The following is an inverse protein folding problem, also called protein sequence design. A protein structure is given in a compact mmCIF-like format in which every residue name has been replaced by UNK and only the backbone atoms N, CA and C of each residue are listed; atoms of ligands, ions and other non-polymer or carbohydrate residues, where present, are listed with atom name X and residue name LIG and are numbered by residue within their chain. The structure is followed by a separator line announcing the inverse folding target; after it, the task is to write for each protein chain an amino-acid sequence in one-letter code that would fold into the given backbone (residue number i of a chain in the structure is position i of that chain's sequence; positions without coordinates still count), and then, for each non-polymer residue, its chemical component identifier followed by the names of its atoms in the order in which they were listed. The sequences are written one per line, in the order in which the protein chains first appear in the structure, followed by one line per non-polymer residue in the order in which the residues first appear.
data_IF_169950975570
#
_entry.id   IF_169950975570
#
_cell.length_a   1.000
_cell.length_b   1.000
_cell.length_c   1.000
_cell.angle_alpha   90.00
_cell.angle_beta   90.00
_cell.angle_gamma   90.00
#
_symmetry.space_group_name_H-M   'P 1'
#
loop_
_entity.id
_entity.type
_entity.pdbx_description
1 polymer ?
#
# COMPACT_ATOMS: atom_id res chain seq x y z
N UNK A 1 10.45 -12.68 9.44
CA UNK A 1 11.27 -12.61 11.07
C UNK A 1 10.97 -14.15 11.83
N UNK A 2 10.42 -15.14 10.97
CA UNK A 2 9.37 -16.07 11.57
C UNK A 2 10.53 -17.18 11.42
N UNK A 3 11.27 -17.07 10.28
CA UNK A 3 12.74 -18.09 10.28
C UNK A 3 13.89 -17.70 11.30
N UNK A 4 14.29 -18.17 12.54
CA UNK A 4 15.47 -18.24 13.06
C UNK A 4 16.72 -18.07 12.80
N UNK A 5 17.01 -18.56 11.42
CA UNK A 5 18.13 -18.23 11.05
C UNK A 5 18.45 -16.98 10.28
N UNK A 6 17.00 -16.56 9.83
CA UNK A 6 16.90 -15.04 9.17
C UNK A 6 17.60 -15.78 7.67
N UNK A 7 17.24 -16.74 6.97
CA UNK A 7 17.48 -17.24 5.73
C UNK A 7 17.10 -16.52 4.27
N UNK A 8 15.60 -16.10 5.35
CA UNK A 8 14.43 -15.37 3.77
C UNK A 8 15.05 -13.62 4.08
N UNK A 9 15.14 -13.22 2.92
CA UNK A 9 15.83 -11.89 2.52
C UNK A 9 14.30 -11.41 1.52
N UNK A 10 13.53 -10.59 1.69
CA UNK A 10 12.72 -10.17 0.67
C UNK A 10 13.65 -9.67 -0.54
N UNK A 11 13.66 -9.29 -1.99
CA UNK A 11 14.17 -8.94 -2.92
C UNK A 11 13.46 -7.27 -3.19
N UNK A 12 13.30 -6.51 -2.39
CA UNK A 12 13.42 -4.89 -3.18
C UNK A 12 14.19 -4.75 -3.99
N UNK A 13 13.07 -4.22 -4.97
CA UNK A 13 13.93 -3.10 -5.85
C UNK A 13 14.78 -1.79 -5.61
N UNK A 14 15.94 -1.78 -6.76
CA UNK A 14 16.48 -0.62 -6.19
C UNK A 14 16.03 0.81 -6.65
N UNK A 15 16.71 2.42 -5.93
CA UNK A 15 15.74 3.36 -6.56
C UNK A 15 16.04 3.56 -7.78
N UNK A 16 16.94 2.98 -8.51
CA UNK A 16 17.46 3.06 -10.19
C UNK A 16 16.27 2.20 -10.54
N UNK A 17 15.60 1.67 -10.45
CA UNK A 17 14.11 1.79 -11.14
C UNK A 17 13.03 2.40 -12.02
N UNK A 18 13.79 3.82 -10.60
CA UNK A 18 12.84 4.93 -11.77
C UNK A 18 13.48 5.07 -12.98
N UNK A 19 14.46 5.03 -13.48
CA UNK A 19 15.13 4.59 -14.83
C UNK A 19 14.88 4.08 -15.70
N UNK A 20 13.96 2.98 -15.69
CA UNK A 20 13.18 1.96 -16.69
C UNK A 20 12.32 2.76 -16.81
N UNK A 21 11.64 3.87 -16.23
CA UNK A 21 10.43 4.25 -16.85
C UNK A 21 10.49 5.83 -17.81
N UNK A 22 9.53 6.01 -18.18
CA UNK A 22 9.63 7.58 -18.58
C UNK A 22 8.35 8.63 -18.00
N UNK A 23 8.25 7.81 -16.72
CA UNK A 23 7.23 8.58 -15.37
C UNK A 23 6.65 7.75 -14.59
N UNK A 24 7.34 7.91 -13.22
CA UNK A 24 7.22 7.74 -11.81
C UNK A 24 6.55 8.06 -10.95
N UNK A 25 5.45 7.08 -10.35
CA UNK A 25 4.80 7.75 -9.49
C UNK A 25 4.59 6.77 -8.11
N UNK A 26 5.52 7.57 -7.46
CA UNK A 26 5.76 6.99 -6.23
C UNK A 26 4.20 6.92 -5.20
N UNK A 27 4.09 5.29 -4.77
CA UNK A 27 2.95 5.32 -3.93
C UNK A 27 3.20 5.13 -2.20
N UNK A 28 3.24 6.23 -1.70
CA UNK A 28 3.46 6.07 -0.13
C UNK A 28 2.57 5.61 0.44
N UNK A 29 2.73 4.66 1.59
CA UNK A 29 2.22 3.58 1.91
C UNK A 29 1.28 4.55 3.77
N UNK A 30 0.50 4.89 4.14
CA UNK A 30 0.06 6.04 5.25
C UNK A 30 0.72 5.32 6.43
N UNK A 31 1.74 4.34 6.60
CA UNK A 31 2.62 3.53 7.86
C UNK A 31 4.36 4.50 6.98
N UNK A 32 3.93 5.32 6.18
CA UNK A 32 5.25 6.23 5.84
C UNK A 32 5.72 6.87 6.90
N UNK A 33 3.94 7.90 6.81
CA UNK A 33 3.86 9.01 8.02
C UNK A 33 4.48 9.36 9.16
N UNK A 34 4.10 7.87 9.49
CA UNK A 34 4.58 7.49 11.19
C UNK A 34 6.18 6.96 11.43
N UNK A 35 6.82 7.30 10.65
CA UNK A 35 8.05 7.03 10.40
C UNK A 35 8.71 8.25 11.17
N UNK A 36 8.23 9.44 10.92
CA UNK A 36 9.09 10.78 11.36
C UNK A 36 7.99 11.05 12.54
N UNK A 37 8.82 11.67 13.48
CA UNK A 37 8.83 12.45 14.85
C UNK A 37 8.20 13.79 14.11
N UNK A 38 7.70 14.39 14.89
CA UNK A 38 6.74 15.53 14.78
C UNK A 38 6.44 15.67 13.31
N UNK A 39 6.12 15.01 12.14
CA UNK A 39 5.48 15.72 11.45
C UNK A 39 4.18 16.68 10.96
N UNK A 40 4.17 17.78 11.04
CA UNK A 40 3.42 18.77 11.19
C UNK A 40 2.14 18.55 9.85
N UNK A 41 2.97 18.12 8.75
CA UNK A 41 2.30 17.87 7.63
C UNK A 41 2.45 17.24 6.42
N UNK A 42 1.83 16.31 6.05
CA UNK A 42 2.24 15.23 4.96
C UNK A 42 2.76 15.88 3.78
N UNK A 43 2.14 16.84 3.29
CA UNK A 43 2.74 17.57 1.90
C UNK A 43 4.40 17.58 1.85
N UNK A 44 5.23 17.81 3.34
CA UNK A 44 6.15 17.91 3.17
C UNK A 44 7.24 16.88 2.88
N UNK A 45 6.50 15.44 3.39
CA UNK A 45 6.72 14.16 2.49
C UNK A 45 6.57 13.99 1.25
N UNK A 46 5.21 14.02 0.92
CA UNK A 46 4.87 14.06 -0.71
C UNK A 46 5.99 14.81 -1.47
N UNK A 47 6.26 16.20 -1.22
CA UNK A 47 7.05 16.96 -2.41
C UNK A 47 8.30 16.76 -2.10
N UNK A 48 9.08 16.08 -0.99
CA UNK A 48 10.00 15.43 -0.80
C UNK A 48 10.27 14.16 -1.65
N UNK A 49 9.18 12.92 -1.64
CA UNK A 49 9.59 12.75 -2.99
C UNK A 49 9.45 12.87 -4.39
N UNK A 50 9.11 14.21 -4.85
CA UNK A 50 9.00 14.73 -6.05
C UNK A 50 10.56 15.04 -6.05
N UNK A 51 11.19 15.83 -5.12
CA UNK A 51 12.28 16.54 -5.09
C UNK A 51 13.43 15.32 -5.03
N UNK A 52 13.19 13.81 -5.24
CA UNK A 52 13.68 12.82 -4.90
C UNK A 52 14.04 12.08 -6.39
N UNK A 53 13.44 12.47 -7.37
CA UNK A 53 13.45 12.35 -8.75
C UNK A 53 11.47 11.52 -8.95
N UNK A 54 11.16 11.46 -8.60
CA UNK A 54 9.73 10.65 -8.71
C UNK A 54 8.41 11.85 -9.55
N UNK A 55 8.31 11.59 -10.60
CA UNK A 55 7.61 12.90 -11.27
C UNK A 55 5.79 12.78 -10.83
N UNK A 56 5.45 11.90 -9.95
CA UNK A 56 4.40 12.15 -9.67
C UNK A 56 4.20 11.09 -8.08
N UNK A 57 3.18 11.51 -7.43
CA UNK A 57 2.54 10.83 -6.11
C UNK A 57 1.17 10.37 -6.04
N UNK A 58 0.74 9.45 -5.43
CA UNK A 58 -0.24 8.91 -5.18
C UNK A 58 -0.30 8.25 -3.94
N UNK A 59 -1.04 8.61 -3.15
CA UNK A 59 -1.34 8.21 -1.44
C UNK A 59 -1.93 6.88 -1.52
N UNK A 60 -1.36 5.76 -1.01
CA UNK A 60 -2.27 4.72 -1.15
C UNK A 60 -3.15 4.74 -0.27
N UNK A 61 -3.72 5.76 0.83
CA UNK A 61 -4.46 6.10 2.11
C UNK A 61 -5.78 6.65 0.92
N UNK A 62 -5.89 6.97 -0.12
CA UNK A 62 -6.99 7.72 -1.38
C UNK A 62 -7.73 6.51 -1.19
N UNK A 63 -6.43 5.00 -1.81
CA UNK A 63 -7.07 3.85 -2.27
C UNK A 63 -7.44 3.11 -1.23
N UNK A 64 -7.21 2.97 0.28
CA UNK A 64 -7.57 2.67 0.99
C UNK A 64 -8.84 3.18 1.98
N UNK A 65 -9.40 4.01 1.69
CA UNK A 65 -10.86 4.83 1.89
C UNK A 65 -11.96 4.04 1.19
N UNK A 66 -11.21 4.30 -0.40
CA UNK A 66 -12.67 3.86 -1.10
C UNK A 66 -12.50 1.59 -0.89
N UNK A 67 -11.56 0.97 -0.17
CA UNK A 67 -11.68 -0.28 -0.31
C UNK A 67 -12.16 -0.07 0.86
N UNK A 68 -12.73 0.37 2.07
CA UNK A 68 -13.16 0.63 3.12
C UNK A 68 -14.46 1.15 2.82
N UNK A 69 -15.21 2.13 1.85
CA UNK A 69 -16.20 2.03 1.16
C UNK A 69 -16.82 0.89 0.85
N UNK A 70 -16.05 0.30 -0.19
CA UNK A 70 -16.02 -1.18 -0.85
C UNK A 70 -16.65 -2.80 0.27
N UNK A 71 -16.02 -2.33 1.63
CA UNK A 71 -16.03 -3.51 2.20
C UNK A 71 -17.33 -2.89 3.12
N UNK A 72 -17.71 -2.20 3.43
CA UNK A 72 -18.70 -1.56 3.93
C UNK A 72 -20.39 -2.14 3.31
N UNK A 73 -20.00 -1.98 2.02
CA UNK A 73 -21.17 -2.58 1.05
C UNK A 73 -21.24 -3.65 1.33
N UNK A 74 -20.19 -4.46 0.74
CA UNK A 74 -20.54 -6.07 1.36
C UNK A 74 -20.72 -6.69 2.34
N UNK A 75 -20.40 -5.69 3.60
CA UNK A 75 -20.75 -6.03 4.71
C UNK A 75 -22.67 -5.44 4.77
N UNK A 76 -22.88 -4.81 4.26
CA UNK A 76 -24.08 -4.32 4.13
C UNK A 76 -24.99 -5.29 3.28
N UNK A 77 -24.75 -6.13 2.53
CA UNK A 77 -25.75 -6.81 1.15
C UNK A 77 -25.40 -8.21 2.25
N UNK A 78 -24.63 -8.40 3.24
CA UNK A 78 -24.69 -9.90 3.57
C UNK A 78 -24.18 -10.82 2.24
N UNK A 79 -23.52 -10.53 1.49
CA UNK A 79 -22.95 -11.08 0.37
C UNK A 79 -21.98 -12.19 0.39
N UNK A 80 -21.00 -12.07 1.85
CA UNK A 80 -20.02 -12.62 2.33
C UNK A 80 -20.23 -13.42 3.70
N UNK A 81 -19.90 -14.39 3.50
CA UNK A 81 -20.04 -15.89 4.61
C UNK A 81 -18.54 -14.99 5.89
N UNK A 82 -19.64 -14.82 6.90
CA UNK A 82 -18.95 -14.71 8.42
C UNK A 82 -18.48 -15.70 9.34
N UNK A 83 -17.02 -15.97 9.64
CA UNK A 83 -16.42 -13.98 10.24
C UNK A 83 -15.50 -13.79 8.49
N UNK A 84 -15.89 -12.67 8.39
CA UNK A 84 -15.45 -12.06 7.09
C UNK A 84 -13.74 -11.41 7.58
N UNK A 85 -12.87 -11.99 6.74
CA UNK A 85 -11.22 -11.76 6.37
C UNK A 85 -11.02 -10.76 5.83
N UNK A 86 -9.69 -9.55 5.84
CA UNK A 86 -9.52 -8.66 4.96
C UNK A 86 -8.10 -9.26 4.17
N UNK A 87 -8.60 -9.17 2.49
CA UNK A 87 -7.42 -9.37 1.55
C UNK A 87 -6.49 -8.50 1.69
N UNK A 88 -6.17 -7.56 2.47
CA UNK A 88 -5.54 -6.68 2.49
C UNK A 88 -4.28 -7.02 2.79
N UNK A 89 -3.62 -8.31 3.41
CA UNK A 89 -2.52 -8.31 4.01
C UNK A 89 -2.08 -9.73 3.11
N UNK A 90 -1.19 -10.00 2.03
CA UNK A 90 -1.25 -11.04 1.68
C UNK A 90 -0.68 -11.96 1.46
N UNK A 91 0.17 -12.21 3.25
CA UNK A 91 1.19 -13.03 4.03
C UNK A 91 -0.34 -14.00 4.30
N UNK A 92 -1.48 -13.32 4.97
CA UNK A 92 -2.60 -13.49 5.37
C UNK A 92 -3.27 -14.63 4.27
N UNK A 93 -3.33 -13.80 3.01
CA UNK A 93 -4.22 -14.58 1.60
C UNK A 93 -3.41 -16.12 1.42
N UNK A 94 -2.55 -15.94 1.82
CA UNK A 94 -1.60 -16.46 0.49
C UNK A 94 -1.57 -18.18 1.84
N UNK A 95 -1.40 -17.44 3.19
CA UNK A 95 -1.61 -18.77 4.43
C UNK A 95 -3.37 -19.67 4.13
N UNK A 96 -4.01 -18.80 4.27
CA UNK A 96 -5.13 -19.26 3.60
C UNK A 96 -5.14 -19.95 2.67
N UNK A 97 -4.82 -19.76 1.82
CA UNK A 97 -4.85 -20.83 0.00
C UNK A 97 -3.88 -21.90 0.45
N UNK A 98 -2.81 -21.77 1.42
CA UNK A 98 -2.40 -22.67 1.82
C UNK A 98 -2.17 -23.96 3.02
N UNK A 99 -2.97 -23.43 3.92
CA UNK A 99 -2.99 -24.10 4.80
C UNK A 99 -5.18 -23.90 4.94
N UNK A 100 -5.19 -23.47 4.91
CA UNK A 100 -6.64 -23.07 5.22
C UNK A 100 -8.20 -22.79 4.02
N UNK A 101 -7.75 -23.50 3.15
CA UNK A 101 -9.04 -23.66 1.75
C UNK A 101 -9.97 -23.60 1.96
N UNK A 102 -10.27 -24.00 3.07
CA UNK A 102 -11.78 -23.83 3.85
C UNK A 102 -12.77 -22.46 3.97
N UNK A 103 -11.21 -21.48 4.58
CA UNK A 103 -11.69 -20.54 4.37
C UNK A 103 -11.53 -19.22 3.47
N UNK A 104 -11.77 -19.63 2.21
CA UNK A 104 -11.28 -18.99 0.68
C UNK A 104 -12.43 -17.75 0.59
N UNK A 105 -13.24 -18.51 0.76
CA UNK A 105 -14.85 -17.82 0.97
C UNK A 105 -15.38 -16.86 1.93
N UNK A 106 -14.55 -16.92 3.18
CA UNK A 106 -14.30 -15.49 4.10
C UNK A 106 -13.69 -14.58 3.64
N UNK A 107 -12.84 -14.53 2.52
CA UNK A 107 -12.08 -13.55 2.14
C UNK A 107 -12.70 -12.54 1.43
N UNK A 108 -12.21 -11.32 1.82
CA UNK A 108 -13.11 -10.05 0.70
C UNK A 108 -12.69 -10.53 -0.66
N UNK A 109 -13.44 -10.20 -1.47
CA UNK A 109 -12.81 -10.05 -2.61
C UNK A 109 -12.49 -9.01 -3.38
N UNK A 110 -12.08 -8.16 -2.77
CA UNK A 110 -11.59 -6.96 -2.76
C UNK A 110 -9.92 -7.02 -3.64
N UNK A 111 -9.08 -6.01 -4.68
CA UNK A 111 -8.02 -5.86 -4.26
C UNK A 111 -7.77 -5.08 -3.51
N UNK A 112 -6.09 -5.26 -2.95
CA UNK A 112 -5.87 -4.87 -2.15
C UNK A 112 -5.72 -2.70 -2.22
N UNK A 113 -5.12 -2.10 -1.22
CA UNK A 113 -5.06 -0.98 -1.67
C UNK A 113 -3.73 -0.24 -2.42
N UNK A 114 -3.16 -0.66 -2.00
CA UNK A 114 -1.56 -0.53 -3.46
C UNK A 114 -2.10 -1.37 -4.43
N UNK A 115 -2.69 -2.16 -5.14
CA UNK A 115 -3.31 -2.36 -6.05
C UNK A 115 -3.97 -1.40 -6.74
N UNK A 116 -4.87 -0.75 -6.02
CA UNK A 116 -6.39 -0.33 -6.38
C UNK A 116 -5.03 1.28 -6.79
N UNK A 117 -4.46 1.61 -5.86
CA UNK A 117 -3.72 2.71 -6.03
C UNK A 117 -2.78 2.61 -6.97
N UNK A 118 -2.40 1.84 -7.57
CA UNK A 118 -1.37 1.62 -9.10
C UNK A 118 -2.21 1.77 -9.93
N UNK A 119 -3.40 1.17 -9.82
CA UNK A 119 -4.26 1.38 -10.87
C UNK A 119 -5.11 2.53 -11.92
N UNK A 120 -5.57 2.95 -10.04
CA UNK A 120 -6.00 4.51 -10.20
C UNK A 120 -4.81 5.58 -10.78
N UNK A 121 -3.69 5.61 -10.24
CA UNK A 121 -2.66 6.25 -10.39
C UNK A 121 -2.04 6.10 -11.99
N UNK A 122 -1.91 5.43 -12.65
CA UNK A 122 -2.00 5.07 -13.61
C UNK A 122 -2.88 5.70 -14.74
N UNK A 123 -4.06 4.87 -14.81
CA UNK A 123 -5.32 5.77 -15.19
C UNK A 123 -5.29 6.99 -15.54
N UNK A 124 -5.04 8.13 -14.54
CA UNK A 124 -4.71 9.24 -14.43
C UNK A 124 -3.59 9.88 -14.80
N UNK A 125 -2.34 8.80 -14.58
CA UNK A 125 -1.48 9.65 -15.30
C UNK A 125 -0.84 9.47 -17.28
N UNK A 126 -1.65 8.48 -17.60
CA UNK A 126 -2.33 7.97 -18.76
C UNK A 126 -2.96 8.94 -19.11
N UNK A 127 -3.96 9.53 -18.75
CA UNK A 127 -4.97 11.00 -19.37
C UNK A 127 -4.09 12.22 -19.58
N UNK A 128 -3.46 12.27 -18.26
CA UNK A 128 -2.75 13.84 -18.22
C UNK A 128 -1.49 13.80 -19.04
N UNK A 129 -0.65 12.52 -18.94
CA UNK A 129 0.81 12.80 -19.96
C UNK A 129 0.54 12.33 -21.72
N UNK A 130 -0.48 11.88 -22.02
CA UNK A 130 -0.64 11.12 -22.96
C UNK A 130 0.23 10.02 -22.86
N UNK A 131 1.18 9.22 -22.40
CA UNK A 131 2.07 7.96 -22.46
C UNK A 131 1.38 6.76 -22.16
N UNK A 132 1.76 5.79 -23.16
CA UNK A 132 1.06 4.47 -22.57
C UNK A 132 1.42 4.03 -21.56
N UNK A 133 0.42 3.01 -20.62
CA UNK A 133 0.65 2.67 -19.53
C UNK A 133 1.88 1.44 -19.08
N UNK A 134 2.72 1.23 -20.17
CA UNK A 134 3.77 0.52 -20.19
C UNK A 134 5.10 1.40 -19.71
N UNK A 135 4.63 2.87 -20.23
CA UNK A 135 5.81 3.57 -19.71
C UNK A 135 6.11 4.26 -18.73
N UNK A 136 4.31 3.89 -17.47
CA UNK A 136 4.43 4.56 -16.24
C UNK A 136 4.85 3.87 -15.31
N UNK A 137 5.52 3.80 -14.13
CA UNK A 137 5.86 2.82 -13.08
C UNK A 137 5.62 3.50 -12.23
N UNK A 138 4.68 2.77 -11.29
CA UNK A 138 4.35 2.33 -10.19
C UNK A 138 4.97 1.75 -9.16
N UNK A 139 6.05 2.71 -8.22
CA UNK A 139 6.53 2.24 -7.33
C UNK A 139 6.18 2.57 -6.02
N UNK A 140 6.11 1.42 -5.28
CA UNK A 140 5.53 1.31 -3.66
C UNK A 140 6.47 1.01 -2.79
N UNK A 141 6.37 2.11 -1.61
CA UNK A 141 7.53 2.23 -0.75
C UNK A 141 6.95 1.19 0.64
N UNK A 142 7.51 0.50 1.13
CA UNK A 142 7.24 -0.39 1.81
C UNK A 142 7.90 -1.04 2.39
N UNK A 143 8.11 -1.03 4.16
CA UNK A 143 8.78 -1.85 5.26
C UNK A 143 8.28 -3.75 5.00
N UNK A 144 7.32 -3.63 4.35
CA UNK A 144 6.59 -5.30 3.93
C UNK A 144 7.31 -6.23 3.44
N UNK A 145 7.74 -7.23 3.68
CA UNK A 145 8.47 -8.22 3.03
C UNK A 145 6.85 -9.15 2.29
N UNK A 146 6.10 -8.88 2.88
CA UNK A 146 4.79 -9.90 2.14
C UNK A 146 4.24 -9.25 0.70
N UNK A 147 4.02 -8.00 1.34
CA UNK A 147 4.25 -7.06 0.09
C UNK A 147 4.93 -6.85 -0.91
N UNK A 148 6.04 -7.00 -0.92
CA UNK A 148 7.62 -7.04 -2.21
C UNK A 148 7.24 -8.82 -2.94
N UNK A 149 6.71 -9.54 -2.07
CA UNK A 149 6.39 -11.04 -2.59
C UNK A 149 5.38 -10.74 -3.73
N UNK A 150 4.62 -10.36 -3.00
CA UNK A 150 3.03 -10.46 -4.26
C UNK A 150 3.23 -9.11 -4.75
N UNK A 151 4.30 -7.79 -4.84
CA UNK A 151 4.37 -7.61 -6.72
C UNK A 151 4.76 -8.30 -7.81
N UNK A 152 6.31 -8.96 -6.97
CA UNK A 152 6.95 -9.93 -7.89
C UNK A 152 6.34 -11.42 -8.16
N UNK A 153 5.12 -11.60 -7.55
CA UNK A 153 4.99 -12.70 -7.86
C UNK A 153 3.51 -12.98 -7.57
N UNK A 154 2.37 -12.04 -7.64
CA UNK A 154 1.24 -12.18 -7.45
C UNK A 154 -0.07 -13.46 -7.67
N UNK A 155 -0.58 -13.47 -6.86
CA UNK A 155 -1.78 -14.73 -6.74
C UNK A 155 -3.04 -14.26 -7.17
N UNK A 156 -3.64 -15.26 -8.24
CA UNK A 156 -4.88 -15.11 -9.30
C UNK A 156 -4.85 -13.83 -10.02
N UNK A 157 -3.22 -13.35 -10.81
CA UNK A 157 -2.96 -12.66 -11.84
C UNK A 157 -1.77 -13.23 -12.25
N UNK A 158 -1.77 -12.93 -13.77
CA UNK A 158 -0.37 -12.96 -14.44
C UNK A 158 0.63 -12.11 -13.76
N UNK A 159 0.35 -10.72 -13.53
CA UNK A 159 1.21 -9.45 -13.47
C UNK A 159 0.53 -8.33 -12.33
N UNK A 160 1.06 -7.72 -11.58
CA UNK A 160 0.84 -6.65 -10.42
C UNK A 160 0.28 -5.23 -11.14
N UNK A 161 -0.48 -4.75 -10.36
CA UNK A 161 -0.37 -3.52 -11.25
C UNK A 161 0.77 -2.13 -10.46
N UNK A 162 1.11 -3.04 -9.64
CA UNK A 162 2.81 -1.81 -9.40
C UNK A 162 3.60 -2.76 -9.78
N UNK A 163 4.46 -1.67 -10.39
CA UNK A 163 5.87 -2.12 -11.34
C UNK A 163 7.27 -2.38 -10.29
N UNK A 164 7.32 -2.06 -8.97
CA UNK A 164 7.90 -1.84 -8.23
C UNK A 164 7.82 -1.66 -6.63
N UNK A 165 8.54 -2.43 -5.74
CA UNK A 165 8.59 -2.19 -4.24
C UNK A 165 10.05 -1.84 -3.38
N UNK A 166 10.38 -0.36 -3.18
CA UNK A 166 11.84 -0.06 -2.66
C UNK A 166 11.42 0.36 -1.31
N UNK A 167 12.38 -0.50 -0.68
CA UNK A 167 12.28 -0.29 0.83
C UNK A 167 12.37 1.06 1.63
N UNK A 168 11.65 1.33 2.21
CA UNK A 168 11.93 2.10 3.31
C UNK A 168 13.02 2.79 4.37
N UNK A 169 13.70 1.88 4.49
CA UNK A 169 15.18 2.18 4.94
C UNK A 169 16.28 2.59 3.95
N UNK A 170 15.87 2.13 2.34
CA UNK A 170 16.65 3.00 1.48
C UNK A 170 16.27 4.65 1.05
N UNK A 171 14.84 4.71 1.11
CA UNK A 171 14.23 6.02 0.84
C UNK A 171 14.58 7.10 2.19
N UNK A 172 14.07 6.60 3.50
CA UNK A 172 14.34 7.43 4.52
C UNK A 172 15.09 8.32 4.35
N UNK A 173 16.67 7.95 4.37
CA UNK A 173 17.27 8.85 4.32
C UNK A 173 17.60 9.92 3.38
N UNK A 174 17.64 10.08 2.28
CA UNK A 174 17.06 10.52 1.67
C UNK A 174 15.66 11.51 1.55
N UNK A 175 14.79 10.96 1.95
CA UNK A 175 13.37 11.76 2.30
C UNK A 175 13.85 12.92 3.22
N UNK A 176 14.72 12.59 4.54
CA UNK A 176 14.95 13.34 5.08
C UNK A 176 15.79 14.41 4.69
N UNK A 177 16.55 14.21 4.05
CA UNK A 177 17.29 15.08 3.30
C UNK A 177 16.87 16.32 2.26
N UNK A 178 15.75 15.62 1.66
CA UNK A 178 15.13 16.26 0.95
C UNK A 178 13.88 17.09 1.57
N UNK A 179 13.28 16.86 2.51
CA UNK A 179 12.67 17.32 3.53
C UNK A 179 13.20 19.28 4.03
N UNK A 180 14.27 18.56 4.59
CA UNK A 180 14.98 20.15 5.21
C UNK A 180 15.35 20.93 3.89
N UNK A 181 15.46 20.63 2.93
CA UNK A 181 15.42 21.53 1.91
C UNK A 181 14.45 22.36 1.30
N UNK A 182 12.79 21.75 1.55
CA UNK A 182 11.91 22.01 1.14
C UNK A 182 11.42 23.26 1.93
N UNK A 183 11.47 24.83 0.91
CA UNK A 183 10.89 25.56 1.86
C UNK A 183 9.70 26.32 1.37
N UNK A 184 8.73 25.77 0.88
CA UNK A 184 7.68 25.95 -0.12
C UNK A 184 7.29 24.85 -0.80
N UNK A 185 5.82 24.13 -0.25
CA UNK A 185 5.07 23.39 -0.69
C UNK A 185 3.74 23.60 -1.41
N UNK A 186 3.19 22.83 -2.52
CA UNK A 186 2.05 22.62 -3.12
C UNK A 186 1.36 21.52 -1.80
N UNK A 187 -0.32 22.10 -2.05
CA UNK A 187 -0.95 20.79 -1.31
C UNK A 187 -0.70 19.83 -2.39
N UNK A 188 -0.48 18.87 -1.60
CA UNK A 188 -0.27 17.36 -2.34
C UNK A 188 -1.41 16.74 -1.65
N UNK A 189 -1.41 16.66 -0.11
CA UNK A 189 -1.75 15.48 0.48
C UNK A 189 -3.59 15.85 0.16
N UNK A 190 -3.98 14.43 -0.13
CA UNK A 190 -5.85 14.58 -0.55
C UNK A 190 -6.43 13.26 0.39
N UNK A 191 -5.67 12.22 1.19
CA UNK A 191 -5.69 11.32 1.79
C UNK A 191 -6.45 11.65 2.96
N UNK A 192 -8.00 11.23 3.42
CA UNK A 192 -8.42 11.50 4.61
C UNK A 192 -8.26 10.93 5.58
N UNK A 193 -8.97 10.78 6.75
CA UNK A 193 -8.50 10.32 7.93
C UNK A 193 -8.82 8.89 7.95
N UNK A 194 -9.94 8.57 7.49
CA UNK A 194 -9.98 7.01 6.96
C UNK A 194 -8.94 6.19 6.41
N UNK A 195 -8.29 6.48 5.21
CA UNK A 195 -7.08 6.02 4.67
C UNK A 195 -5.87 6.06 5.54
N UNK A 196 -5.80 7.03 6.12
CA UNK A 196 -4.52 7.12 7.08
C UNK A 196 -4.13 6.10 8.66
N UNK A 197 -5.52 6.22 8.87
CA UNK A 197 -6.20 5.25 9.77
C UNK A 197 -5.21 3.51 9.66
N UNK A 198 -5.56 3.62 8.56
CA UNK A 198 -4.88 2.07 7.73
C UNK A 198 -3.44 1.87 8.44
N UNK A 199 -2.49 2.92 8.85
CA UNK A 199 -1.60 2.61 9.46
C UNK A 199 -1.40 2.22 11.12
N UNK A 200 -2.66 2.28 11.24
CA UNK A 200 -2.56 1.70 12.92
C UNK A 200 -3.55 0.44 13.10
N UNK A 201 -3.46 0.07 14.43
CA UNK A 201 -3.89 -1.63 14.74
C UNK A 201 -5.26 -1.25 14.66
N UNK A 202 -5.81 -2.23 14.19
CA UNK A 202 -7.46 -2.21 13.88
C UNK A 202 -7.94 -1.00 13.04
N UNK A 203 -6.98 -0.37 12.52
CA UNK A 203 -7.38 0.88 11.63
C UNK A 203 -8.31 0.89 10.19
N UNK A 204 -8.36 -0.50 9.23
CA UNK A 204 -8.64 -0.83 8.82
C UNK A 204 -10.18 -1.27 8.88
N UNK A 205 -10.44 -1.54 10.18
CA UNK A 205 -11.66 -2.46 10.80
C UNK A 205 -12.23 -0.62 11.59
N UNK A 206 -11.88 -0.28 12.13
CA UNK A 206 -12.67 1.40 12.59
C UNK A 206 -12.70 1.74 11.63
N UNK A 207 -12.02 2.47 10.20
CA UNK A 207 -12.73 2.72 9.17
C UNK A 207 -13.94 2.55 8.50
N UNK A 208 -14.45 1.54 9.15
CA UNK A 208 -15.67 0.66 8.44
C UNK A 208 -16.77 1.55 9.05
N UNK A 209 -16.61 2.13 10.27
CA UNK A 209 -17.51 3.01 11.29
C UNK A 209 -18.40 2.35 11.11
N UNK A 210 -18.94 0.88 11.61
CA UNK A 210 -19.73 0.09 11.52
C UNK A 210 -19.80 -0.60 13.35
N UNK A 211 -21.25 -0.90 13.98
CA UNK A 211 -21.12 -1.40 14.75
C UNK A 211 -21.22 -2.89 14.92
N UNK A 212 -20.40 -4.04 13.75
CA UNK A 212 -19.65 -5.43 13.73
C UNK A 212 -19.02 -5.42 14.75
N UNK A 213 -18.79 -6.30 15.37
CA UNK A 213 -17.47 -6.94 16.21
C UNK A 213 -16.80 -7.05 15.68
N UNK A 214 -15.11 -7.06 15.42
CA UNK A 214 -13.47 -6.90 14.70
C UNK A 214 -13.02 -7.67 15.66
N UNK A 215 -11.80 -8.39 15.13
CA UNK A 215 -10.99 -8.63 15.71
C UNK A 215 -9.79 -8.25 14.85
N UNK A 216 -8.33 -7.01 15.28
CA UNK A 216 -7.24 -7.17 14.78
C UNK A 216 -6.39 -8.14 15.53
N UNK A 217 -5.49 -8.61 14.25
CA UNK A 217 -4.36 -9.48 14.85
C UNK A 217 -3.09 -8.53 14.20
N UNK A 218 -1.71 -8.16 15.16
CA UNK A 218 -1.02 -7.79 14.72
C UNK A 218 0.50 -8.61 14.89
N UNK A 219 1.22 -8.98 14.20
CA UNK A 219 2.34 -10.32 13.91
C UNK A 219 1.82 -11.18 13.09
N UNK A 220 2.39 -12.20 12.50
CA UNK A 220 1.61 -13.08 11.69
C UNK A 220 2.11 -14.72 12.64
N UNK A 221 2.90 -14.13 14.01
CA UNK A 221 2.49 -15.06 14.71
C UNK A 221 1.24 -15.27 15.76
N UNK A 222 0.69 -14.16 15.41
CA UNK A 222 -1.13 -14.10 16.33
C UNK A 222 -2.04 -13.72 15.20
N UNK A 223 -1.40 -14.08 13.82
CA UNK A 223 -3.02 -14.97 12.87
C UNK A 223 -2.62 -16.27 12.80
N UNK A 224 -1.60 -17.43 12.97
CA UNK A 224 -1.43 -18.58 13.19
C UNK A 224 -2.11 -19.18 14.07
#
# INVERSE_FOLDING_TARGET
RICPHHAKKPLYDPLTILDDFKYTIALPPPSLYGQYNNLEEQDVVLAALLDMGFDDVYEVAKAAELVSDATRRILQTGSIERPVISSACPAVTRLIRVRFPQLIDHVLPLVAPIGLAARLAKKEAVRRTGLPKEDIGCIFITPCPAKVTAIHSPIGSSRSEVDGAVAIKEVYPRLLASMKRISQMDYLASAGRIGLGWAESGGEAAGLISTDSYLAADGIENVI
#
